data_IF_574850778389
#
_entry.id   IF_574850778389
#
_cell.length_a   1.000
_cell.length_b   1.000
_cell.length_c   1.000
_cell.angle_alpha   90.00
_cell.angle_beta   90.00
_cell.angle_gamma   90.00
#
_symmetry.space_group_name_H-M   'P 1'
#
loop_
_entity.id
_entity.type
_entity.pdbx_description
1 polymer ?
#
# COMPACT_ATOMS: atom_id res chain seq x y z
N UNK A 1 16.81 -26.40 18.10
CA UNK A 1 17.18 -25.65 16.42
C UNK A 1 15.88 -24.76 15.90
N UNK A 2 15.06 -24.67 16.60
CA UNK A 2 13.89 -23.66 15.92
C UNK A 2 14.51 -22.24 15.62
N UNK A 3 14.90 -21.33 17.11
CA UNK A 3 15.17 -20.95 17.09
C UNK A 3 16.64 -19.71 16.23
N UNK A 4 17.19 -20.89 15.78
CA UNK A 4 18.22 -20.81 14.52
C UNK A 4 17.53 -20.46 13.15
N UNK A 5 16.88 -21.16 13.20
CA UNK A 5 15.72 -20.99 11.52
C UNK A 5 14.91 -19.62 12.04
N UNK A 6 14.30 -19.53 12.85
CA UNK A 6 13.73 -18.23 13.09
C UNK A 6 14.23 -17.02 12.84
N UNK A 7 15.76 -16.82 13.22
CA UNK A 7 16.51 -15.91 13.26
C UNK A 7 17.17 -15.52 11.74
N UNK A 8 17.85 -16.78 11.05
CA UNK A 8 17.74 -16.96 9.80
C UNK A 8 16.59 -16.43 8.63
N UNK A 9 15.07 -16.71 9.27
CA UNK A 9 13.95 -16.12 8.33
C UNK A 9 14.24 -14.76 8.30
N UNK A 10 14.13 -14.61 9.45
CA UNK A 10 14.33 -13.04 9.68
C UNK A 10 15.25 -11.92 9.02
N UNK A 11 16.41 -12.72 9.14
CA UNK A 11 17.86 -12.16 8.96
C UNK A 11 17.32 -12.00 7.28
N UNK A 12 17.07 -13.54 6.33
CA UNK A 12 16.91 -13.03 5.00
C UNK A 12 15.64 -12.42 4.63
N UNK A 13 14.62 -12.39 4.79
CA UNK A 13 13.73 -10.90 5.09
C UNK A 13 13.77 -9.50 5.54
N UNK A 14 14.87 -9.26 6.57
CA UNK A 14 15.38 -7.99 6.37
C UNK A 14 16.06 -7.42 5.49
N UNK A 15 17.43 -8.68 5.18
CA UNK A 15 18.05 -8.16 3.53
C UNK A 15 17.11 -7.95 2.37
N UNK A 16 16.65 -8.71 2.14
CA UNK A 16 15.58 -8.27 1.03
C UNK A 16 14.56 -7.02 1.57
N UNK A 17 14.06 -7.04 2.40
CA UNK A 17 13.62 -5.25 2.71
C UNK A 17 14.22 -4.22 2.34
N UNK A 18 15.85 -4.67 2.87
CA UNK A 18 17.05 -3.45 2.57
C UNK A 18 17.79 -3.08 1.09
N UNK A 19 17.20 -4.42 0.20
CA UNK A 19 17.31 -4.52 -0.92
C UNK A 19 16.24 -4.19 -1.75
N UNK A 20 15.21 -4.10 -1.56
CA UNK A 20 14.20 -3.78 -1.77
C UNK A 20 14.11 -2.06 -2.15
N UNK A 21 14.24 -1.73 -0.58
CA UNK A 21 13.93 -0.43 -0.17
C UNK A 21 15.51 0.33 -1.05
N UNK A 22 16.54 0.07 -1.15
CA UNK A 22 17.73 0.24 -1.91
C UNK A 22 17.33 0.57 -3.26
N UNK A 23 16.94 -0.55 -3.62
CA UNK A 23 16.39 -0.41 -5.29
C UNK A 23 15.23 0.23 -5.94
N UNK A 24 14.35 0.90 -4.84
CA UNK A 24 12.88 1.65 -4.88
C UNK A 24 13.99 3.02 -5.07
N UNK A 25 14.79 3.24 -3.96
CA UNK A 25 15.20 4.77 -3.75
C UNK A 25 16.70 5.52 -4.77
N UNK A 26 17.27 4.15 -5.41
CA UNK A 26 17.96 4.44 -6.75
C UNK A 26 17.20 4.15 -7.70
N UNK A 27 15.95 3.65 -8.06
CA UNK A 27 15.32 4.00 -9.57
C UNK A 27 14.99 5.19 -9.39
N UNK A 28 15.65 5.47 -11.06
CA UNK A 28 15.13 6.91 -11.31
C UNK A 28 14.52 7.24 -12.58
N UNK A 29 13.84 5.94 -12.97
CA UNK A 29 12.62 5.94 -13.69
C UNK A 29 11.49 6.17 -12.89
N UNK A 30 10.14 7.19 -13.22
CA UNK A 30 9.18 7.63 -12.44
C UNK A 30 8.24 6.40 -11.97
N UNK A 31 8.12 5.82 -11.34
CA UNK A 31 7.38 4.87 -10.64
C UNK A 31 5.91 4.82 -10.01
N UNK A 32 5.11 4.80 -10.74
CA UNK A 32 3.79 5.16 -9.96
C UNK A 32 3.40 3.60 -9.28
N UNK A 33 2.98 3.53 -7.81
CA UNK A 33 2.53 2.19 -7.46
C UNK A 33 0.95 2.67 -6.78
N UNK A 34 0.42 1.49 -7.17
CA UNK A 34 -1.44 1.69 -7.11
C UNK A 34 -1.64 0.79 -6.18
N UNK A 35 -2.30 1.06 -4.90
CA UNK A 35 -2.78 0.36 -3.70
C UNK A 35 -3.99 -0.06 -4.11
N UNK A 36 -4.77 -1.51 -4.12
CA UNK A 36 -6.00 -1.85 -4.42
C UNK A 36 -6.45 -2.19 -3.51
N UNK A 37 -7.25 -1.55 -2.58
CA UNK A 37 -8.11 -2.50 -1.62
C UNK A 37 -9.45 -2.94 -1.72
N UNK A 38 -9.79 -4.29 -1.47
CA UNK A 38 -11.33 -4.86 -2.03
C UNK A 38 -12.60 -4.09 -0.81
N UNK A 39 -12.23 -4.51 0.55
CA UNK A 39 -13.65 -3.84 1.71
C UNK A 39 -12.71 -3.50 2.60
N UNK A 40 -12.40 -2.38 3.44
CA UNK A 40 -12.04 -1.83 4.88
C UNK A 40 -13.46 -2.38 5.79
N UNK A 41 -13.30 -2.90 6.36
CA UNK A 41 -14.64 -3.10 7.34
C UNK A 41 -14.17 -3.18 8.95
N UNK A 42 -14.44 -2.57 9.83
CA UNK A 42 -14.12 -2.66 11.39
C UNK A 42 -14.18 -4.02 11.56
N UNK A 43 -13.13 -4.45 12.62
CA UNK A 43 -12.95 -6.24 13.12
C UNK A 43 -13.91 -6.39 13.80
N UNK A 44 -15.41 -5.67 14.45
CA UNK A 44 -16.05 -6.25 14.53
C UNK A 44 -17.75 -6.67 13.90
N UNK A 45 -17.36 -6.02 12.37
CA UNK A 45 -18.35 -5.68 11.62
C UNK A 45 -19.11 -7.36 11.02
N UNK A 46 -20.28 -7.75 11.53
CA UNK A 46 -20.96 -8.97 10.61
C UNK A 46 -20.66 -9.39 9.46
N UNK A 47 -20.50 -8.35 8.45
CA UNK A 47 -20.22 -8.46 7.23
C UNK A 47 -18.83 -9.02 6.66
N UNK A 48 -17.90 -9.03 8.56
CA UNK A 48 -16.84 -10.44 7.95
C UNK A 48 -17.14 -11.52 7.82
N UNK A 49 -18.28 -12.32 8.06
CA UNK A 49 -18.41 -13.59 8.20
C UNK A 49 -18.75 -14.00 6.88
N UNK A 50 -19.32 -13.40 5.71
CA UNK A 50 -19.48 -13.42 4.09
C UNK A 50 -18.52 -13.48 3.92
N UNK A 51 -17.73 -12.70 3.96
CA UNK A 51 -16.26 -12.53 2.97
C UNK A 51 -15.09 -13.54 3.18
N UNK A 52 -14.23 -13.49 1.60
CA UNK A 52 -13.25 -14.71 2.00
C UNK A 52 -12.04 -14.02 2.86
N UNK A 53 -11.31 -15.07 3.35
CA UNK A 53 -10.24 -14.56 3.89
C UNK A 53 -9.17 -13.59 2.99
N UNK A 54 -8.55 -12.27 2.96
CA UNK A 54 -7.78 -12.13 2.05
C UNK A 54 -8.60 -10.96 1.09
N UNK A 55 -10.01 -10.49 1.29
CA UNK A 55 -10.57 -9.99 0.89
C UNK A 55 -11.15 -8.73 1.49
N UNK A 56 -10.65 -8.63 2.88
CA UNK A 56 -11.10 -7.78 3.98
C UNK A 56 -9.76 -7.66 4.34
N UNK A 57 -9.52 -5.85 4.67
CA UNK A 57 -8.84 -5.19 5.72
C UNK A 57 -9.11 -4.67 6.82
N UNK A 58 -8.64 -4.37 7.82
CA UNK A 58 -9.16 -3.43 9.20
C UNK A 58 -8.94 -2.00 8.51
N UNK A 59 -9.66 -0.72 9.06
CA UNK A 59 -9.40 0.73 9.21
C UNK A 59 -7.89 0.69 9.75
N UNK A 60 -7.59 0.16 10.85
CA UNK A 60 -5.95 -0.34 11.48
C UNK A 60 -5.06 -0.76 10.79
N UNK A 61 -5.07 -1.43 9.84
CA UNK A 61 -4.31 -2.64 8.95
C UNK A 61 -4.33 -0.95 7.59
N UNK A 62 -5.02 -0.65 7.22
CA UNK A 62 -5.02 0.37 6.50
C UNK A 62 -3.90 0.89 6.28
N UNK A 63 -4.46 2.39 7.99
CA UNK A 63 -3.57 3.01 8.14
C UNK A 63 -2.00 2.94 8.51
N UNK A 64 -1.93 1.55 9.17
CA UNK A 64 -0.40 1.02 9.25
C UNK A 64 0.01 0.83 7.87
N UNK A 65 -0.30 0.33 6.43
CA UNK A 65 0.14 0.30 5.38
C UNK A 65 0.55 1.96 4.84
N UNK A 66 -0.04 2.65 4.91
CA UNK A 66 -0.42 4.01 4.23
C UNK A 66 1.11 4.60 5.08
N UNK A 67 1.20 4.58 6.39
CA UNK A 67 2.15 4.88 7.27
C UNK A 67 3.93 4.36 7.22
N UNK A 68 3.57 2.88 6.93
CA UNK A 68 4.76 2.39 6.14
C UNK A 68 5.25 3.31 4.73
N UNK A 69 4.25 3.15 4.17
CA UNK A 69 4.46 3.86 2.87
C UNK A 69 4.94 5.08 2.86
N UNK A 70 4.43 6.17 3.41
CA UNK A 70 5.05 7.39 3.52
C UNK A 70 5.99 7.13 3.84
N UNK A 71 6.84 6.63 4.75
CA UNK A 71 8.04 6.42 5.20
C UNK A 71 9.26 6.22 4.30
N UNK A 72 9.38 5.49 3.56
CA UNK A 72 9.51 4.82 1.92
C UNK A 72 9.46 6.76 1.02
N UNK A 73 9.22 7.73 1.53
CA UNK A 73 9.35 8.78 1.06
C UNK A 73 8.78 9.01 -0.66
N UNK A 74 7.18 8.30 -0.81
CA UNK A 74 6.89 8.29 -2.61
C UNK A 74 6.02 9.66 -2.17
N UNK A 75 5.67 10.39 -2.31
CA UNK A 75 4.88 11.74 -3.38
C UNK A 75 3.36 10.94 -3.37
N UNK A 76 2.42 11.11 -2.15
CA UNK A 76 0.67 10.37 -2.45
C UNK A 76 0.23 11.46 -3.82
N UNK A 77 -0.18 10.99 -4.64
CA UNK A 77 -0.47 11.78 -5.72
C UNK A 77 -2.15 11.05 -5.91
N UNK A 78 -2.93 11.78 -6.10
CA UNK A 78 -4.62 11.28 -6.68
C UNK A 78 -4.21 10.85 -8.20
N UNK A 79 -5.10 9.65 -8.47
CA UNK A 79 -4.42 8.83 -9.64
C UNK A 79 -4.69 9.53 -11.01
N UNK A 80 -5.85 10.84 -10.96
CA UNK A 80 -6.27 11.54 -12.35
C UNK A 80 -4.81 12.68 -12.46
N UNK A 81 -4.41 13.04 -11.36
CA UNK A 81 -3.19 13.38 -11.48
C UNK A 81 -1.90 12.97 -12.01
N UNK A 82 -1.92 11.81 -11.74
CA UNK A 82 -0.68 11.13 -12.16
C UNK A 82 -0.66 10.69 -13.56
N UNK A 83 -2.07 10.38 -14.06
CA UNK A 83 -2.46 9.87 -15.21
C UNK A 83 -2.71 11.04 -16.01
N UNK A 84 -2.77 12.41 -15.67
CA UNK A 84 -2.21 13.62 -16.65
C UNK A 84 -1.10 14.03 -16.65
N UNK A 85 0.21 13.76 -15.69
CA UNK A 85 1.28 14.26 -16.09
C UNK A 85 1.67 13.17 -16.43
N UNK A 86 1.24 11.98 -16.93
CA UNK A 86 1.77 11.31 -17.69
C UNK A 86 1.46 11.37 -18.95
N UNK A 87 0.15 11.49 -19.49
CA UNK A 87 -0.41 12.24 -20.77
C UNK A 87 0.73 13.06 -21.45
N UNK A 88 0.84 14.25 -20.43
CA UNK A 88 1.02 15.63 -20.90
C UNK A 88 3.25 15.21 -21.22
N UNK A 89 3.59 14.32 -20.66
CA UNK A 89 4.90 14.01 -20.78
C UNK A 89 5.53 15.10 -19.76
N UNK A 90 5.06 15.32 -18.72
CA UNK A 90 5.06 16.24 -17.62
C UNK A 90 5.80 15.35 -16.46
N UNK A 91 7.07 15.89 -15.93
CA UNK A 91 7.82 15.15 -14.70
C UNK A 91 7.03 14.45 -14.03
N UNK A 92 6.52 12.85 -14.04
CA UNK A 92 5.89 12.30 -12.79
C UNK A 92 6.57 12.01 -11.86
N UNK A 93 6.48 12.25 -10.51
CA UNK A 93 7.18 12.46 -9.38
C UNK A 93 7.77 10.83 -8.94
N UNK A 94 9.13 10.71 -8.72
CA UNK A 94 9.98 9.68 -8.94
C UNK A 94 9.13 8.21 -8.31
N UNK A 95 8.45 8.62 -6.99
CA UNK A 95 7.63 7.38 -6.68
C UNK A 95 5.81 8.21 -6.26
N UNK A 96 5.19 7.51 -7.21
CA UNK A 96 3.92 8.88 -6.83
C UNK A 96 2.75 6.99 -6.41
N UNK A 97 1.85 7.68 -5.14
CA UNK A 97 1.11 6.48 -4.73
C UNK A 97 -0.32 7.24 -5.40
N UNK A 98 -0.74 6.51 -6.05
CA UNK A 98 -2.46 6.15 -5.89
C UNK A 98 -3.20 5.37 -5.36
N UNK A 99 -4.26 5.81 -4.68
CA UNK A 99 -5.57 5.33 -4.08
C UNK A 99 -6.90 5.19 -5.12
N UNK A 100 -7.23 4.42 -5.17
CA UNK A 100 -8.80 4.36 -6.29
C UNK A 100 -9.69 4.61 -4.47
N UNK A 101 -9.76 6.21 -5.04
CA UNK A 101 -10.64 6.48 -4.43
C UNK A 101 -12.37 7.00 -4.49
N UNK A 102 -13.06 5.34 -4.78
CA UNK A 102 -14.10 4.73 -4.96
C UNK A 102 -14.72 4.08 -4.18
N UNK A 103 -13.84 3.62 -3.43
CA UNK A 103 -13.91 2.40 -2.78
C UNK A 103 -14.03 2.86 -0.93
N UNK A 104 -13.89 4.04 -0.45
CA UNK A 104 -13.97 4.80 0.94
C UNK A 104 -15.05 5.43 1.37
N UNK A 105 -15.69 5.91 -0.03
CA UNK A 105 -17.28 6.74 0.66
C UNK A 105 -18.48 5.54 0.53
N UNK A 106 -18.32 4.11 0.41
CA UNK A 106 -19.86 3.70 0.73
C UNK A 106 -19.75 3.14 2.26
N UNK A 107 -18.86 3.00 2.88
CA UNK A 107 -18.87 2.74 4.51
C UNK A 107 -19.31 3.53 5.91
N UNK A 108 -19.91 5.07 5.28
CA UNK A 108 -19.88 6.39 6.37
C UNK A 108 -21.62 6.70 6.04
N UNK A 109 -21.97 5.56 5.54
CA UNK A 109 -23.92 6.57 5.18
C UNK A 109 -24.89 5.05 5.84
N UNK A 110 -24.53 4.71 6.29
CA UNK A 110 -26.40 4.06 6.95
C UNK A 110 -26.48 3.86 8.26
N UNK A 111 -26.93 4.57 9.15
CA UNK A 111 -27.92 4.49 10.02
C UNK A 111 -28.52 3.01 10.12
#
# INVERSE_FOLDING_TARGET
MQLVKQMLKQARNGLFACLALLRIKFKSSPSLVILTYHRILPSQSPLRHTEQPGMIATPEALDMHISLLKRLGPEFVALDTSLDAQRENNASPRLALANNGRSIRSGTQRA
#
